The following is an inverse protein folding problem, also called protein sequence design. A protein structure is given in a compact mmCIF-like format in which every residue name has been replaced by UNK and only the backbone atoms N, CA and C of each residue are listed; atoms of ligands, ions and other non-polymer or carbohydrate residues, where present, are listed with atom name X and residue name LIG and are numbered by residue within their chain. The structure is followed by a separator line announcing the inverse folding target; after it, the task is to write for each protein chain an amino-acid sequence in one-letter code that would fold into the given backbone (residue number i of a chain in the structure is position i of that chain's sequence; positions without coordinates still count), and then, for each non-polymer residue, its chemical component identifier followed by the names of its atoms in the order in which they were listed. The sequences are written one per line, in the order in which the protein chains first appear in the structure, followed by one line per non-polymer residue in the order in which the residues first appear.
data_IF_563139278046
#
_entry.id   IF_563139278046
#
_cell.length_a   1.000
_cell.length_b   1.000
_cell.length_c   1.000
_cell.angle_alpha   90.00
_cell.angle_beta   90.00
_cell.angle_gamma   90.00
#
_symmetry.space_group_name_H-M   'P 1'
#
loop_
_entity.id
_entity.type
_entity.pdbx_description
1 polymer ?
#
# COMPACT_ATOMS: atom_id res chain seq x y z
N UNK A 1 7.55 -11.63 -5.35
CA UNK A 1 8.29 -12.74 -5.05
C UNK A 1 9.28 -12.66 -3.69
N UNK A 2 9.85 -11.81 -3.29
CA UNK A 2 10.91 -11.84 -2.00
C UNK A 2 10.05 -11.36 -0.90
N UNK A 3 8.86 -10.84 -0.75
CA UNK A 3 7.89 -11.28 0.37
C UNK A 3 7.53 -12.82 0.87
N UNK A 4 7.13 -13.56 -0.23
CA UNK A 4 6.80 -14.97 -0.07
C UNK A 4 8.18 -15.83 0.25
N UNK A 5 9.02 -15.31 0.16
CA UNK A 5 10.60 -16.15 0.44
C UNK A 5 10.99 -15.35 2.06
N UNK A 6 10.58 -14.08 1.86
CA UNK A 6 10.75 -13.82 3.04
C UNK A 6 9.85 -14.14 4.55
N UNK A 7 8.53 -14.38 4.52
CA UNK A 7 7.79 -15.39 5.17
C UNK A 7 8.31 -16.67 5.25
N UNK A 8 8.59 -17.24 3.94
CA UNK A 8 9.23 -18.71 4.31
C UNK A 8 10.78 -18.42 5.37
N UNK A 9 11.98 -17.75 4.97
CA UNK A 9 12.69 -17.41 5.91
C UNK A 9 12.66 -17.29 7.36
N UNK A 10 11.60 -16.70 7.23
CA UNK A 10 11.16 -15.99 8.75
C UNK A 10 10.56 -17.16 10.06
N UNK A 11 9.96 -18.27 8.94
CA UNK A 11 9.35 -19.55 9.25
C UNK A 11 10.73 -20.19 10.04
N UNK A 12 11.48 -20.15 9.37
CA UNK A 12 12.47 -21.53 9.94
C UNK A 12 12.93 -20.35 10.62
N UNK A 13 13.17 -19.45 10.77
CA UNK A 13 14.18 -18.52 11.63
C UNK A 13 13.85 -18.46 13.25
N UNK A 14 12.32 -18.48 13.20
CA UNK A 14 11.27 -18.55 14.41
C UNK A 14 11.44 -20.29 15.21
N UNK A 15 11.39 -21.13 14.41
CA UNK A 15 11.43 -22.28 14.45
C UNK A 15 13.03 -22.63 15.30
N UNK A 16 13.66 -22.36 15.11
CA UNK A 16 15.69 -21.95 15.39
C UNK A 16 15.43 -21.60 16.12
N UNK A 17 15.25 -20.37 16.18
CA UNK A 17 14.80 -19.50 17.92
C UNK A 17 13.77 -18.80 18.05
N UNK A 18 12.99 -19.58 19.00
CA UNK A 18 11.48 -19.03 19.44
C UNK A 18 11.44 -17.83 20.16
N UNK A 19 12.68 -17.35 20.84
CA UNK A 19 12.72 -16.10 21.28
C UNK A 19 12.13 -15.07 20.40
N UNK A 20 12.37 -14.75 19.45
CA UNK A 20 11.61 -13.90 18.45
C UNK A 20 10.20 -13.82 18.24
N UNK A 21 9.49 -14.37 19.08
CA UNK A 21 7.57 -15.19 19.22
C UNK A 21 7.70 -13.43 20.08
N UNK A 22 7.18 -12.63 19.47
CA UNK A 22 6.63 -11.43 20.02
C UNK A 22 5.92 -12.12 21.43
N UNK A 23 4.92 -11.07 22.50
CA UNK A 23 4.32 -11.99 23.17
C UNK A 23 4.84 -13.17 24.25
N UNK A 24 5.77 -14.47 23.53
CA UNK A 24 6.61 -14.92 24.47
C UNK A 24 7.58 -14.51 24.93
N UNK A 25 8.54 -14.03 24.23
CA UNK A 25 9.71 -13.12 25.03
C UNK A 25 9.13 -12.16 25.95
N UNK A 26 8.55 -11.65 26.11
CA UNK A 26 8.30 -10.59 27.12
C UNK A 26 7.35 -11.27 28.08
N UNK A 27 7.12 -12.45 28.40
CA UNK A 27 6.83 -13.40 29.17
C UNK A 27 7.80 -13.73 30.78
N UNK A 28 7.57 -13.53 31.69
CA UNK A 28 8.35 -13.61 32.98
C UNK A 28 9.18 -14.89 32.79
N UNK A 29 9.64 -15.50 33.17
CA UNK A 29 10.37 -17.13 33.19
C UNK A 29 9.59 -18.11 33.88
N UNK A 30 8.66 -17.73 34.91
CA UNK A 30 7.63 -18.63 35.63
C UNK A 30 6.57 -18.63 34.35
N UNK A 31 6.38 -17.40 33.97
CA UNK A 31 4.75 -17.72 32.54
C UNK A 31 5.39 -18.39 31.63
N UNK A 32 6.55 -17.84 31.36
CA UNK A 32 7.03 -19.47 30.14
C UNK A 32 6.64 -20.60 30.34
N UNK A 33 7.20 -21.10 31.13
CA UNK A 33 6.98 -22.74 31.50
C UNK A 33 6.05 -22.85 31.52
N UNK A 34 4.82 -22.41 31.59
CA UNK A 34 3.78 -22.70 31.10
C UNK A 34 3.10 -22.78 29.61
N UNK A 35 3.95 -22.34 28.75
CA UNK A 35 3.44 -22.31 26.80
C UNK A 35 4.55 -23.58 26.54
N UNK A 36 3.18 -23.85 25.72
CA UNK A 36 3.84 -25.39 24.88
C UNK A 36 4.94 -24.43 23.46
N UNK A 37 6.20 -24.00 24.06
CA UNK A 37 6.94 -23.21 22.92
C UNK A 37 7.54 -24.09 21.81
N UNK A 38 7.91 -25.46 21.76
CA UNK A 38 7.66 -26.64 20.70
C UNK A 38 6.45 -26.37 20.08
N UNK A 39 5.04 -26.45 20.44
CA UNK A 39 4.24 -26.43 19.64
C UNK A 39 3.88 -24.96 19.13
N UNK A 40 4.12 -24.28 20.13
CA UNK A 40 3.84 -22.19 19.14
C UNK A 40 4.93 -22.52 18.44
N UNK A 41 6.22 -22.77 17.99
CA UNK A 41 7.21 -22.42 17.25
C UNK A 41 6.95 -23.08 16.00
N UNK A 42 6.71 -24.74 15.85
CA UNK A 42 6.31 -25.32 14.72
C UNK A 42 5.09 -24.56 14.05
N UNK A 43 4.29 -24.57 15.04
CA UNK A 43 2.79 -23.80 14.56
C UNK A 43 3.04 -22.61 13.50
N UNK A 44 3.71 -21.43 14.27
CA UNK A 44 3.92 -19.83 13.62
C UNK A 44 5.40 -20.29 12.46
N UNK A 45 5.66 -21.41 12.04
CA UNK A 45 6.67 -21.71 11.34
C UNK A 45 5.81 -22.33 9.99
N UNK A 46 4.63 -23.21 10.23
CA UNK A 46 3.75 -23.85 9.34
C UNK A 46 3.16 -22.72 8.58
N UNK A 47 2.38 -21.71 9.70
CA UNK A 47 1.41 -20.96 8.89
C UNK A 47 2.47 -19.42 8.31
N UNK A 48 4.00 -19.37 8.30
CA UNK A 48 4.68 -18.06 7.94
C UNK A 48 4.96 -19.27 6.65
N UNK A 49 5.59 -20.35 6.25
CA UNK A 49 5.72 -20.96 5.19
C UNK A 49 4.22 -21.19 4.47
N UNK A 50 2.85 -21.46 5.04
CA UNK A 50 1.91 -21.37 4.46
C UNK A 50 1.51 -19.95 3.46
N UNK A 51 1.68 -19.26 4.27
CA UNK A 51 1.65 -17.67 3.92
C UNK A 51 2.50 -17.34 2.80
N UNK A 52 4.14 -17.52 2.69
CA UNK A 52 4.52 -17.30 1.96
C UNK A 52 3.78 -18.15 0.26
N UNK A 53 4.17 -19.45 0.56
CA UNK A 53 3.23 -19.95 -0.49
C UNK A 53 2.17 -18.80 -0.84
N UNK A 54 1.40 -19.15 -0.08
CA UNK A 54 -0.20 -18.26 -0.95
C UNK A 54 0.13 -17.13 -1.56
N UNK A 55 1.18 -16.43 -0.77
CA UNK A 55 1.46 -15.08 -1.31
C UNK A 55 2.79 -15.41 -2.77
N UNK A 56 3.24 -16.65 -2.90
CA UNK A 56 3.91 -16.77 -4.12
C UNK A 56 3.22 -17.11 -5.32
N UNK A 57 2.11 -17.83 -4.93
CA UNK A 57 1.17 -18.87 -6.15
C UNK A 57 0.32 -17.70 -6.44
N UNK A 58 -0.39 -16.86 -5.98
CA UNK A 58 -1.30 -15.96 -5.39
C UNK A 58 -0.98 -14.82 -6.12
N UNK A 59 0.26 -14.71 -6.45
CA UNK A 59 0.82 -13.31 -7.10
C UNK A 59 1.20 -13.64 -8.55
N UNK A 60 1.50 -15.04 -8.82
CA UNK A 60 2.06 -15.62 -9.67
C UNK A 60 1.16 -15.68 -10.95
N UNK A 61 -0.03 -16.27 -10.60
CA UNK A 61 -1.37 -16.45 -10.97
C UNK A 61 -2.42 -15.32 -11.19
N UNK A 62 -2.08 -13.99 -10.43
CA UNK A 62 -2.74 -13.10 -11.10
C UNK A 62 -2.42 -11.96 -11.65
N UNK A 63 -0.41 -12.21 -11.90
CA UNK A 63 0.30 -11.84 -12.72
C UNK A 63 0.05 -12.80 -14.18
N UNK A 64 0.27 -13.51 -14.00
CA UNK A 64 -0.21 -14.31 -15.53
C UNK A 64 -1.18 -14.06 -16.24
N UNK A 65 -2.61 -13.92 -14.91
CA UNK A 65 -3.82 -13.51 -15.58
C UNK A 65 -3.88 -11.91 -16.58
N UNK A 66 -3.02 -11.10 -16.08
CA UNK A 66 -3.01 -10.02 -16.59
C UNK A 66 -3.49 -9.18 -15.22
N UNK A 67 -3.84 -9.35 -13.87
CA UNK A 67 -4.57 -9.12 -12.97
C UNK A 67 -3.63 -8.53 -12.04
N UNK A 68 -2.92 -7.19 -12.37
CA UNK A 68 -1.89 -6.59 -11.73
C UNK A 68 -1.77 -6.31 -10.29
N UNK A 69 -3.27 -5.29 -10.57
CA UNK A 69 -4.01 -5.52 -8.97
C UNK A 69 -4.26 -6.20 -7.99
N UNK A 70 -4.94 -7.14 -8.74
CA UNK A 70 -4.87 -8.10 -7.32
C UNK A 70 -3.66 -9.16 -7.18
N UNK A 71 -2.53 -9.07 -7.94
CA UNK A 71 -1.27 -9.34 -7.61
C UNK A 71 -0.76 -9.34 -6.96
N UNK A 72 -0.47 -8.02 -6.49
CA UNK A 72 -0.23 -6.72 -5.39
C UNK A 72 -1.24 -7.19 -4.16
N UNK A 73 -2.40 -6.91 -4.37
CA UNK A 73 -3.53 -7.25 -3.24
C UNK A 73 -3.10 -8.19 -2.59
N UNK A 74 -2.99 -9.40 -3.33
CA UNK A 74 -2.55 -11.16 -2.25
C UNK A 74 -1.31 -10.86 -1.43
N UNK A 75 -0.57 -9.73 -1.58
CA UNK A 75 0.98 -9.97 -0.26
C UNK A 75 0.07 -9.20 0.57
N UNK A 76 -0.90 -8.09 0.54
CA UNK A 76 -1.14 -7.55 1.52
C UNK A 76 -2.52 -8.42 2.21
N UNK A 77 -3.08 -8.51 1.52
CA UNK A 77 -4.19 -9.59 2.33
C UNK A 77 -3.84 -10.54 2.77
N UNK A 78 -3.06 -11.52 2.62
CA UNK A 78 -2.25 -12.83 3.14
C UNK A 78 -1.38 -12.24 4.32
N UNK A 79 -0.51 -10.90 3.96
CA UNK A 79 -0.05 -10.50 5.35
C UNK A 79 -0.92 -9.87 7.08
N UNK A 80 -2.08 -9.37 6.51
CA UNK A 80 -2.83 -9.03 7.02
C UNK A 80 -4.04 -9.99 8.07
N UNK A 81 -4.62 -11.01 7.04
CA UNK A 81 -5.26 -12.14 7.54
C UNK A 81 -4.63 -13.10 8.14
N UNK A 82 -3.43 -13.60 7.71
CA UNK A 82 -2.93 -14.69 7.98
C UNK A 82 -2.16 -14.34 9.06
N UNK A 83 -1.36 -12.83 9.53
CA UNK A 83 -0.96 -12.67 10.59
C UNK A 83 -2.16 -12.90 12.13
N UNK A 84 -3.14 -12.00 11.74
CA UNK A 84 -4.76 -12.25 12.43
C UNK A 84 -5.05 -13.67 12.95
N UNK A 85 -4.45 -14.49 11.92
CA UNK A 85 -4.97 -15.76 11.93
C UNK A 85 -3.86 -16.36 13.12
N UNK A 86 -2.88 -16.30 12.63
CA UNK A 86 -1.51 -16.49 13.45
C UNK A 86 -1.69 -16.11 15.22
N UNK A 87 -2.02 -15.34 15.27
CA UNK A 87 -2.20 -14.36 16.52
C UNK A 87 -3.64 -14.85 17.62
N UNK A 88 -4.34 -14.77 16.92
CA UNK A 88 -5.39 -15.50 17.41
C UNK A 88 -5.16 -16.53 17.71
N UNK A 89 -4.78 -17.93 16.89
CA UNK A 89 -4.86 -19.12 17.28
C UNK A 89 -2.96 -19.46 17.79
N UNK A 90 -2.37 -18.98 18.14
CA UNK A 90 -1.48 -19.12 19.00
C UNK A 90 -1.53 -18.92 20.19
N UNK A 91 -2.49 -18.21 20.73
CA UNK A 91 -3.21 -18.49 22.26
C UNK A 91 -3.42 -19.95 22.64
N UNK A 92 -3.48 -20.96 21.86
CA UNK A 92 -4.26 -22.27 21.79
C UNK A 92 -2.19 -22.78 23.08
N UNK A 93 -1.91 -22.55 22.65
CA UNK A 93 0.00 -23.07 22.93
C UNK A 93 -0.23 -22.33 24.89
N UNK A 94 -0.94 -21.79 24.89
CA UNK A 94 -0.42 -20.25 26.33
C UNK A 94 -1.61 -20.95 27.32
N UNK A 95 -0.91 -21.95 28.11
CA UNK A 95 -1.72 -22.52 29.41
C UNK A 95 -1.74 -21.52 30.67
N UNK A 96 -1.07 -20.42 30.50
CA UNK A 96 -1.38 -19.52 31.75
C UNK A 96 -2.96 -19.26 31.91
N UNK A 97 -3.13 -18.68 33.09
CA UNK A 97 -4.62 -18.73 33.47
C UNK A 97 -5.06 -16.93 32.90
N UNK A 98 -4.18 -16.28 32.68
CA UNK A 98 -3.82 -15.07 32.45
C UNK A 98 -4.68 -15.26 30.86
N UNK A 99 -5.56 -15.49 31.00
CA UNK A 99 -6.80 -15.16 29.60
C UNK A 99 -6.21 -13.73 28.67
N UNK A 100 -5.77 -14.02 27.92
CA UNK A 100 -5.41 -12.36 27.09
C UNK A 100 -7.01 -11.91 27.18
N UNK A 101 -7.33 -10.72 27.70
CA UNK A 101 -9.04 -10.29 27.25
C UNK A 101 -9.25 -9.80 26.01
N UNK A 102 -10.48 -9.67 26.17
CA UNK A 102 -11.00 -8.63 25.02
C UNK A 102 -10.51 -7.66 24.38
N UNK A 103 -9.44 -7.41 25.12
CA UNK A 103 -8.97 -6.33 25.06
C UNK A 103 -7.62 -5.73 23.56
N UNK A 104 -7.16 -7.57 23.68
CA UNK A 104 -6.17 -7.89 22.71
C UNK A 104 -6.54 -7.60 21.31
N UNK A 105 -8.08 -8.38 21.39
CA UNK A 105 -8.65 -8.75 20.16
C UNK A 105 -9.40 -7.42 19.27
N UNK A 106 -9.62 -6.50 20.20
CA UNK A 106 -10.01 -5.16 20.20
C UNK A 106 -9.37 -4.05 19.68
N UNK A 107 -7.99 -3.92 20.79
CA UNK A 107 -6.84 -3.59 19.48
C UNK A 107 -6.74 -4.36 18.13
N UNK A 108 -5.90 -4.91 18.07
CA UNK A 108 -5.82 -6.04 16.89
C UNK A 108 -6.90 -5.48 15.71
N UNK A 109 -8.35 -5.66 16.28
CA UNK A 109 -9.45 -5.19 15.41
C UNK A 109 -9.45 -3.80 15.05
N UNK A 110 -8.99 -2.43 15.64
CA UNK A 110 -8.53 -1.61 15.30
C UNK A 110 -7.71 -1.48 14.39
N UNK A 111 -6.00 -1.59 14.83
CA UNK A 111 -5.21 -1.68 13.86
C UNK A 111 -5.36 -2.22 12.41
N UNK A 112 -6.02 -3.24 12.43
CA UNK A 112 -6.31 -3.76 11.09
C UNK A 112 -7.77 -3.10 10.03
N UNK A 113 -8.47 -2.06 11.12
CA UNK A 113 -9.00 -1.52 10.56
C UNK A 113 -8.80 0.22 10.03
N UNK A 114 -7.90 0.31 11.17
CA UNK A 114 -6.66 1.94 10.51
C UNK A 114 -6.35 1.08 9.04
N UNK A 115 -5.31 0.08 9.17
CA UNK A 115 -4.68 0.22 7.86
C UNK A 115 -5.96 -0.11 6.80
N UNK A 116 -7.20 -0.79 7.07
CA UNK A 116 -7.82 -0.97 5.94
C UNK A 116 -8.38 0.21 5.12
N UNK A 117 -8.42 1.45 6.37
CA UNK A 117 -8.90 2.90 6.34
C UNK A 117 -8.12 3.13 5.07
N UNK A 118 -6.44 3.52 5.45
CA UNK A 118 -5.37 3.93 4.95
C UNK A 118 -5.37 3.80 3.53
N UNK A 119 -5.79 2.19 3.33
CA UNK A 119 -5.35 1.70 2.01
C UNK A 119 -6.54 2.36 1.15
N UNK A 120 -7.76 2.36 1.72
CA UNK A 120 -9.45 2.91 0.66
C UNK A 120 -8.86 4.23 0.71
N UNK A 121 -8.40 5.22 1.36
CA UNK A 121 -8.23 6.40 1.46
C UNK A 121 -7.13 6.58 0.45
N UNK A 122 -6.10 5.64 0.23
CA UNK A 122 -4.97 5.83 -0.93
C UNK A 122 -5.69 5.61 -2.29
N UNK A 123 -7.14 4.84 -2.55
CA UNK A 123 -7.59 4.99 -3.50
C UNK A 123 -8.88 5.85 -4.33
N UNK A 124 -9.03 6.51 -2.88
CA UNK A 124 -10.28 7.66 -3.51
C UNK A 124 -9.93 8.59 -4.47
N UNK A 125 -10.08 8.53 -5.51
CA UNK A 125 -10.11 9.46 -7.00
C UNK A 125 -10.11 10.58 -6.62
N UNK A 126 -8.53 11.14 -6.90
CA UNK A 126 -8.15 12.76 -6.79
C UNK A 126 -9.04 13.37 -7.82
N UNK A 127 -9.63 14.28 -7.27
CA UNK A 127 -10.22 15.60 -8.12
C UNK A 127 -9.89 16.51 -7.98
N UNK A 128 -10.06 17.68 -9.53
CA UNK A 128 -9.35 18.64 -9.57
C UNK A 128 -10.38 19.99 -9.07
N UNK A 129 -10.63 20.75 -8.43
CA UNK A 129 -11.73 21.85 -8.27
C UNK A 129 -10.60 22.79 -8.26
N UNK A 130 -11.64 23.78 -9.23
CA UNK A 130 -10.80 25.19 -9.84
C UNK A 130 -11.56 26.35 -9.69
N UNK A 131 -11.46 27.12 -8.72
CA UNK A 131 -11.93 28.04 -8.01
C UNK A 131 -10.68 29.41 -8.02
N UNK A 132 -11.64 30.21 -8.72
CA UNK A 132 -11.11 31.41 -9.38
C UNK A 132 -9.31 31.26 -9.70
N UNK A 133 -8.54 31.81 -9.23
CA UNK A 133 -7.08 31.76 -9.59
C UNK A 133 -6.49 30.57 -9.06
N UNK A 134 -7.22 29.65 -8.40
CA UNK A 134 -6.25 28.46 -7.09
C UNK A 134 -6.92 26.97 -8.26
N UNK A 135 -6.28 26.40 -8.47
CA UNK A 135 -6.58 24.90 -8.80
C UNK A 135 -6.19 23.90 -7.80
N UNK A 136 -7.29 23.72 -6.89
CA UNK A 136 -7.24 22.01 -6.12
C UNK A 136 -7.08 21.07 -6.47
N UNK A 137 -6.00 20.17 -6.31
CA UNK A 137 -5.94 18.38 -6.41
C UNK A 137 -6.86 18.19 -4.83
N UNK A 138 -7.41 17.12 -4.65
CA UNK A 138 -7.92 16.56 -3.51
C UNK A 138 -7.06 15.07 -3.12
N UNK A 139 -7.40 14.85 -2.09
CA UNK A 139 -7.15 13.52 -1.70
C UNK A 139 -6.06 13.60 -1.03
N UNK A 140 -4.97 12.61 -0.46
CA UNK A 140 -4.32 12.20 0.27
C UNK A 140 -2.97 12.64 0.06
N UNK A 141 -2.74 12.94 -1.31
CA UNK A 141 -1.57 13.82 -1.37
C UNK A 141 -1.89 15.16 -1.95
N UNK A 142 -3.33 15.61 -1.81
CA UNK A 142 -3.74 16.91 -2.36
C UNK A 142 -3.21 18.02 -2.45
N UNK A 143 -2.92 19.07 -3.19
CA UNK A 143 -2.17 20.53 -3.22
C UNK A 143 -2.86 21.49 -3.87
N UNK A 144 -2.60 22.73 -3.71
CA UNK A 144 -3.06 23.64 -4.47
C UNK A 144 -2.17 24.33 -5.31
N UNK A 145 -2.26 24.59 -6.00
CA UNK A 145 -1.68 25.61 -7.35
C UNK A 145 -2.07 26.93 -7.95
N UNK A 146 -1.24 27.87 -7.73
CA UNK A 146 -2.09 29.05 -8.78
C UNK A 146 -1.83 29.18 -10.14
N UNK A 147 -3.33 29.75 -10.90
CA UNK A 147 -3.01 29.80 -12.20
C UNK A 147 -1.91 30.77 -12.62
N UNK A 148 -1.67 31.44 -12.11
CA UNK A 148 -0.27 32.09 -12.47
C UNK A 148 1.23 32.21 -11.98
N UNK A 149 0.72 30.73 -11.68
CA UNK A 149 2.16 29.57 -11.11
C UNK A 149 2.64 28.40 -12.51
N UNK A 150 1.66 28.68 -13.48
CA UNK A 150 1.38 27.15 -14.51
C UNK A 150 1.94 28.38 -15.97
N UNK A 151 3.57 27.36 -16.04
CA UNK A 151 4.08 28.33 -17.34
C UNK A 151 3.04 27.42 -18.74
N UNK A 152 2.70 26.24 -19.08
CA UNK A 152 2.17 25.29 -20.04
C UNK A 152 1.38 23.97 -19.08
N UNK A 153 0.43 23.55 -19.66
CA UNK A 153 -0.36 22.68 -20.22
C UNK A 153 -0.41 21.64 -20.78
N UNK A 154 -0.40 20.28 -21.25
CA UNK A 154 -0.49 19.87 -21.96
C UNK A 154 -1.00 18.26 -22.07
N UNK A 155 -1.72 17.68 -23.20
CA UNK A 155 -2.00 16.16 -23.42
C UNK A 155 -1.03 15.09 -23.62
N UNK A 156 -1.03 14.03 -23.30
CA UNK A 156 -0.11 13.10 -23.90
C UNK A 156 -0.62 11.48 -23.49
N UNK A 157 -0.15 10.61 -23.79
CA UNK A 157 -1.25 9.79 -24.41
C UNK A 157 0.31 8.43 -23.46
N UNK A 158 1.43 9.16 -23.01
CA UNK A 158 2.86 7.97 -21.98
C UNK A 158 3.57 9.17 -21.45
N UNK A 159 3.68 8.62 -20.56
CA UNK A 159 4.24 8.91 -19.87
C UNK A 159 5.97 8.53 -19.81
N UNK A 160 7.05 9.33 -19.01
CA UNK A 160 8.42 8.16 -18.90
C UNK A 160 8.18 7.50 -17.75
N UNK A 161 9.07 6.72 -17.74
CA UNK A 161 9.23 5.47 -16.34
C UNK A 161 9.64 6.07 -15.16
N UNK A 162 8.48 5.76 -14.15
CA UNK A 162 8.21 5.73 -13.06
C UNK A 162 9.74 5.12 -12.46
N UNK A 163 10.85 5.91 -12.06
CA UNK A 163 12.03 4.94 -11.41
C UNK A 163 11.37 4.99 -10.15
N UNK A 164 11.05 5.64 -9.44
CA UNK A 164 11.15 5.42 -7.71
C UNK A 164 10.04 6.58 -7.32
N UNK A 165 9.50 5.93 -6.07
CA UNK A 165 8.52 7.16 -5.27
C UNK A 165 9.02 7.49 -4.38
N UNK A 166 9.36 9.08 -3.83
CA UNK A 166 9.94 9.42 -3.17
C UNK A 166 8.77 9.79 -1.73
N UNK A 167 7.85 9.98 -2.26
CA UNK A 167 6.74 10.11 -0.84
C UNK A 167 5.29 9.95 -1.67
N UNK A 168 4.11 8.93 -1.49
CA UNK A 168 3.19 8.58 -2.25
C UNK A 168 2.88 7.70 -1.85
N UNK A 169 1.57 6.91 -2.80
CA UNK A 169 0.60 6.04 -2.41
C UNK A 169 1.18 5.45 -4.58
N UNK A 170 1.18 3.95 -4.38
CA UNK A 170 1.24 3.24 -5.35
C UNK A 170 1.31 1.86 -5.22
N UNK A 171 -0.11 1.16 -5.84
CA UNK A 171 -0.43 0.18 -5.77
C UNK A 171 -1.53 -0.31 -7.26
N UNK A 172 -0.72 -0.81 -8.01
CA UNK A 172 -1.10 -1.32 -9.33
C UNK A 172 -1.18 -0.02 -10.08
N UNK A 173 -2.40 0.18 -10.76
CA UNK A 173 -2.30 1.69 -12.04
C UNK A 173 -2.67 3.01 -11.09
N UNK A 174 -2.12 2.60 -9.72
CA UNK A 174 -2.72 4.28 -9.03
C UNK A 174 -1.59 4.87 -8.41
N UNK A 175 -1.20 5.14 -8.82
CA UNK A 175 0.26 6.90 -8.24
C UNK A 175 -0.09 7.74 -7.46
N UNK A 176 0.04 8.34 -6.35
CA UNK A 176 -0.13 9.28 -5.86
C UNK A 176 0.89 9.86 -4.98
N UNK A 177 1.34 11.34 -5.12
CA UNK A 177 2.24 12.02 -4.00
C UNK A 177 3.38 12.11 -5.54
N UNK A 178 4.63 12.28 -4.57
CA UNK A 178 5.83 12.61 -5.22
C UNK A 178 6.88 11.42 -5.66
N UNK A 179 6.86 11.57 -6.86
CA UNK A 179 7.97 10.38 -7.60
C UNK A 179 9.18 10.90 -8.44
N UNK A 180 9.81 10.04 -9.10
CA UNK A 180 10.88 10.21 -9.46
C UNK A 180 10.76 9.90 -10.94
N UNK A 181 10.74 10.23 -12.08
CA UNK A 181 10.84 9.57 -13.54
C UNK A 181 11.94 9.60 -14.22
N UNK A 182 11.63 8.94 -14.83
CA UNK A 182 13.07 9.22 -16.29
C UNK A 182 12.62 10.67 -17.07
N UNK A 183 13.85 10.99 -17.19
CA UNK A 183 13.88 12.74 -18.15
C UNK A 183 12.93 13.62 -17.08
N UNK A 184 11.88 13.68 -16.76
CA UNK A 184 10.87 14.14 -16.16
C UNK A 184 11.47 14.82 -14.61
N UNK A 185 12.26 13.58 -14.62
CA UNK A 185 13.29 13.98 -13.13
C UNK A 185 11.72 13.66 -11.54
N UNK A 186 11.91 15.00 -10.68
CA UNK A 186 10.91 14.96 -9.45
C UNK A 186 9.83 15.52 -9.86
N UNK A 187 8.57 14.90 -9.93
CA UNK A 187 7.38 15.43 -10.34
C UNK A 187 6.17 14.47 -8.86
N UNK A 188 5.09 15.33 -9.56
CA UNK A 188 3.81 14.45 -8.94
C UNK A 188 2.96 13.94 -9.50
N UNK A 189 2.39 13.24 -9.38
CA UNK A 189 1.72 12.17 -9.88
C UNK A 189 0.29 11.96 -9.16
N UNK A 190 -0.78 12.38 -9.86
CA UNK A 190 -2.44 11.82 -9.22
C UNK A 190 -2.91 11.42 -10.46
N UNK A 191 -2.43 10.04 -10.68
CA UNK A 191 -2.95 9.09 -11.30
C UNK A 191 -3.68 8.06 -10.79
N UNK A 192 -4.81 7.59 -11.16
CA UNK A 192 -5.94 6.84 -10.44
C UNK A 192 -6.16 5.46 -11.62
N UNK A 193 -5.92 5.48 -12.60
CA UNK A 193 -6.12 4.02 -13.43
C UNK A 193 -4.70 4.32 -14.43
N UNK A 194 -4.48 3.46 -14.63
CA UNK A 194 -3.54 2.64 -16.14
C UNK A 194 -3.62 3.45 -17.24
N UNK A 195 -3.57 2.61 -18.31
CA UNK A 195 -3.52 3.72 -19.87
C UNK A 195 -4.07 4.47 -20.60
N UNK A 196 -4.02 5.65 -20.48
CA UNK A 196 -5.03 6.57 -21.82
C UNK A 196 -4.43 7.95 -21.66
N UNK A 197 -5.02 8.77 -21.60
CA UNK A 197 -4.58 10.49 -21.72
C UNK A 197 -4.32 11.12 -20.23
N UNK A 198 -3.02 11.64 -20.09
CA UNK A 198 -2.61 12.11 -19.28
C UNK A 198 -2.64 13.75 -19.59
N UNK A 199 -2.86 14.29 -18.22
CA UNK A 199 -2.17 15.57 -18.13
C UNK A 199 -0.78 15.95 -17.45
N UNK A 200 -0.51 16.76 -18.02
CA UNK A 200 1.06 17.56 -17.48
C UNK A 200 0.75 18.97 -17.84
N UNK A 201 0.84 19.56 -16.19
CA UNK A 201 0.99 20.99 -15.98
C UNK A 201 2.35 20.74 -15.30
N UNK A 202 3.13 22.12 -16.11
CA UNK A 202 4.61 22.34 -16.02
C UNK A 202 3.96 23.68 -15.27
N UNK A 203 4.87 24.55 -14.06
CA UNK A 203 5.07 25.12 -13.10
C UNK A 203 6.05 26.17 -14.15
N UNK A 204 6.26 27.22 -13.51
CA UNK A 204 7.42 28.57 -13.60
C UNK A 204 8.57 27.83 -13.38
N UNK A 205 8.99 27.29 -12.09
CA UNK A 205 10.07 26.04 -11.91
C UNK A 205 10.10 25.25 -12.75
N UNK A 206 9.53 24.75 -13.77
CA UNK A 206 9.97 23.84 -14.64
C UNK A 206 9.61 22.54 -13.59
N UNK A 207 8.55 22.45 -12.60
CA UNK A 207 8.19 21.54 -11.89
C UNK A 207 7.23 20.71 -12.72
N UNK A 208 6.67 19.27 -12.87
CA UNK A 208 5.85 18.85 -13.57
C UNK A 208 4.59 17.97 -12.52
N UNK A 209 3.23 18.21 -12.28
CA UNK A 209 2.29 17.54 -11.98
C UNK A 209 1.68 17.27 -13.14
N UNK A 210 1.28 15.50 -12.90
CA UNK A 210 1.05 15.07 -13.83
C UNK A 210 -0.07 14.05 -13.31
N UNK A 211 -1.54 14.52 -14.11
CA UNK A 211 -3.05 14.00 -13.80
C UNK A 211 -3.29 13.22 -14.67
N UNK A 212 -4.35 12.22 -14.01
CA UNK A 212 -4.83 10.94 -15.38
C UNK A 212 -6.00 10.87 -14.41
N UNK A 213 -7.39 10.72 -15.19
CA UNK A 213 -8.33 10.61 -14.58
C UNK A 213 -8.73 9.02 -14.82
N UNK A 214 -10.23 8.01 -14.57
CA UNK A 214 -10.46 6.81 -15.04
C UNK A 214 -10.72 6.83 -16.42
N UNK A 215 -11.71 7.87 -16.50
CA UNK A 215 -11.94 8.55 -18.32
C UNK A 215 -11.11 9.01 -18.67
N UNK A 216 -10.93 8.92 -19.98
CA UNK A 216 -10.48 9.58 -20.57
C UNK A 216 -11.03 11.15 -21.07
N UNK A 217 -12.39 11.07 -21.32
CA UNK A 217 -13.27 11.93 -21.54
C UNK A 217 -13.34 13.14 -20.25
N UNK A 218 -13.06 12.75 -19.29
CA UNK A 218 -12.84 13.71 -17.68
C UNK A 218 -11.34 13.98 -18.16
N UNK A 219 -9.99 13.65 -18.37
CA UNK A 219 -8.91 13.90 -18.38
C UNK A 219 -9.34 15.09 -19.84
N UNK A 220 -9.78 15.15 -20.60
CA UNK A 220 -9.77 16.09 -21.57
C UNK A 220 -10.27 17.15 -21.59
N UNK A 221 -11.87 17.25 -20.53
CA UNK A 221 -12.88 18.09 -19.87
C UNK A 221 -11.70 19.16 -18.80
N UNK A 222 -10.91 18.24 -17.94
CA UNK A 222 -9.96 19.15 -16.77
C UNK A 222 -9.37 19.82 -17.64
N UNK A 223 -8.43 19.28 -18.57
CA UNK A 223 -7.34 19.86 -19.51
C UNK A 223 -8.23 21.34 -20.22
N UNK A 224 -8.81 21.04 -20.67
CA UNK A 224 -10.02 22.71 -21.59
C UNK A 224 -10.12 23.51 -20.37
N UNK A 225 -10.52 23.23 -19.35
CA UNK A 225 -11.03 24.23 -18.59
C UNK A 225 -10.15 24.69 -17.53
N UNK A 226 -8.52 24.02 -17.02
CA UNK A 226 -6.97 24.73 -17.09
C UNK A 226 -6.83 25.40 -18.25
N UNK A 227 -6.98 24.74 -19.33
CA UNK A 227 -6.10 25.75 -20.75
C UNK A 227 -7.19 26.83 -20.75
N UNK A 228 -7.92 27.26 -21.03
CA UNK A 228 -9.12 28.16 -20.79
C UNK A 228 -8.97 29.66 -19.43
N UNK A 229 -7.80 29.31 -18.51
CA UNK A 229 -7.72 30.00 -17.86
C UNK A 229 -5.99 30.65 -17.62
N UNK A 230 -5.58 29.99 -18.83
CA UNK A 230 -4.15 30.40 -19.22
C UNK A 230 -4.18 31.45 -20.32
#
# INVERSE_FOLDING_TARGET
MIMGLLFIGLGFLVKAYPGLIAGYNTLSPEKKKNVDIDGLSRYIRNGLIIMGMVVMAGYLLFRWAGWTLMANMVILIVTLVGSAILMMTANRFNHNTDKHGISHYLILGIILFLLAGIFLFGFMTTKTQINGDIIRFTGMYGKEMKVSEIEKVELTDTIPTILMRTNGFSLGPVHKGNFRLDEFGKCRLYINSGKGIYIVITDIQGFRTILRYKKDRESRRIFERISELL
#
